data_IF_206332720226
#
_entry.id   IF_206332720226
#
_cell.length_a   1.000
_cell.length_b   1.000
_cell.length_c   1.000
_cell.angle_alpha   90.00
_cell.angle_beta   90.00
_cell.angle_gamma   90.00
#
_symmetry.space_group_name_H-M   'P 1'
#
loop_
_entity.id
_entity.type
_entity.pdbx_description
1 polymer ?
#
# COMPACT_ATOMS: atom_id res chain seq x y z
N UNK A 1 16.82 18.79 7.53
CA UNK A 1 15.65 17.40 6.35
C UNK A 1 15.19 16.40 7.41
N UNK A 2 13.98 16.40 7.40
CA UNK A 2 13.56 15.21 8.19
C UNK A 2 11.65 14.71 7.52
N UNK A 3 12.11 13.56 8.04
CA UNK A 3 11.00 12.35 7.51
C UNK A 3 10.11 11.29 8.23
N UNK A 4 9.08 11.58 7.98
CA UNK A 4 8.23 10.75 9.32
C UNK A 4 6.95 10.51 9.44
N UNK A 5 6.19 10.17 10.55
CA UNK A 5 5.02 10.17 10.76
C UNK A 5 4.18 11.32 12.08
N UNK A 6 3.03 11.66 11.86
CA UNK A 6 2.18 12.46 12.87
C UNK A 6 1.08 11.61 13.44
N UNK A 7 1.79 11.03 14.31
CA UNK A 7 0.26 10.39 14.95
C UNK A 7 -0.82 11.13 15.42
N UNK A 8 -2.20 10.47 15.16
CA UNK A 8 -3.39 10.87 16.14
C UNK A 8 -4.00 10.15 16.68
N UNK A 9 -3.94 9.80 18.62
CA UNK A 9 -4.93 9.01 18.71
C UNK A 9 -6.52 9.68 19.76
N UNK A 10 -6.90 8.69 19.83
CA UNK A 10 -8.60 9.21 20.61
C UNK A 10 -8.54 8.37 21.78
N UNK A 11 -9.07 8.79 23.13
CA UNK A 11 -9.41 7.91 23.78
C UNK A 11 -7.92 7.92 25.20
N UNK A 12 -7.04 6.95 24.32
CA UNK A 12 -5.68 6.61 25.01
C UNK A 12 -4.85 7.09 24.38
N UNK A 13 -3.15 7.48 24.66
CA UNK A 13 -2.09 7.26 24.57
C UNK A 13 -1.64 5.84 23.68
N UNK A 14 -0.63 6.53 22.23
CA UNK A 14 -0.14 5.52 22.19
C UNK A 14 1.34 5.18 22.52
N UNK A 15 1.74 3.39 22.18
CA UNK A 15 2.31 3.16 23.17
C UNK A 15 3.78 2.59 22.23
N UNK A 16 4.82 3.90 22.02
CA UNK A 16 5.80 3.51 21.15
C UNK A 16 6.90 2.56 21.97
N UNK A 17 7.91 2.29 21.11
CA UNK A 17 8.87 1.26 21.21
C UNK A 17 10.40 1.74 21.14
N UNK A 18 11.33 1.85 21.56
CA UNK A 18 12.67 1.89 20.70
C UNK A 18 13.56 0.81 20.78
N UNK A 19 13.56 -0.01 19.67
CA UNK A 19 14.33 -1.56 19.15
C UNK A 19 15.50 -1.02 18.97
N UNK A 20 16.48 -2.05 18.59
CA UNK A 20 17.59 -2.14 18.09
C UNK A 20 17.62 -3.14 16.32
N UNK A 21 17.87 -1.63 15.42
CA UNK A 21 17.16 -2.37 14.00
C UNK A 21 18.37 -3.55 13.43
N UNK A 22 18.35 -3.81 12.36
CA UNK A 22 19.11 -5.26 11.43
C UNK A 22 20.56 -4.94 12.07
N UNK A 23 21.06 -3.32 12.01
CA UNK A 23 22.51 -2.94 11.99
C UNK A 23 22.67 -2.88 13.43
N UNK A 24 21.75 -3.60 14.97
CA UNK A 24 21.57 -2.71 16.02
C UNK A 24 21.77 -1.41 16.46
N UNK A 25 21.41 -0.65 15.78
CA UNK A 25 21.07 0.52 15.41
C UNK A 25 19.51 1.19 16.66
N UNK A 26 19.42 2.12 17.47
CA UNK A 26 18.33 2.69 18.27
C UNK A 26 17.18 2.89 16.82
N UNK A 27 15.92 2.30 16.85
CA UNK A 27 14.97 2.29 15.68
C UNK A 27 14.11 2.82 16.41
N UNK A 28 13.10 2.87 16.20
CA UNK A 28 11.44 2.73 16.79
C UNK A 28 10.56 2.28 15.93
N UNK A 29 9.73 1.46 16.85
CA UNK A 29 8.89 0.31 16.44
C UNK A 29 7.74 1.22 16.56
N UNK A 30 7.05 1.31 15.09
CA UNK A 30 6.33 1.96 15.12
C UNK A 30 4.39 1.01 15.77
N UNK A 31 3.87 1.52 16.00
CA UNK A 31 2.62 0.89 16.02
C UNK A 31 1.94 -0.08 14.95
N UNK A 32 1.37 -0.93 15.19
CA UNK A 32 0.80 -2.07 14.63
C UNK A 32 -0.62 -2.17 14.36
N UNK A 33 -1.42 -1.68 14.17
CA UNK A 33 -2.78 -1.63 14.53
C UNK A 33 -3.68 -2.76 14.06
N UNK A 34 -2.78 -3.59 12.80
CA UNK A 34 -3.48 -4.61 12.11
C UNK A 34 -2.66 -6.18 12.89
N UNK A 35 -1.61 -5.94 14.25
CA UNK A 35 -1.32 -6.84 14.69
C UNK A 35 -1.86 -6.72 16.03
N UNK A 36 -2.79 -8.45 16.27
CA UNK A 36 -3.49 -8.30 17.29
C UNK A 36 -2.64 -8.08 18.89
N UNK A 37 -1.78 -8.84 18.93
CA UNK A 37 -0.80 -8.60 20.01
C UNK A 37 -0.05 -7.56 20.34
N UNK A 38 0.11 -6.23 19.29
CA UNK A 38 0.67 -5.09 19.36
C UNK A 38 -0.53 -4.24 20.64
N UNK A 39 0.58 -3.53 21.24
CA UNK A 39 -0.18 -2.99 23.06
C UNK A 39 -0.83 -2.09 22.65
N UNK A 40 -0.94 -1.52 20.81
CA UNK A 40 -2.04 -0.28 20.54
C UNK A 40 -3.04 -1.09 19.70
N UNK A 41 -3.29 -2.00 19.56
CA UNK A 41 -4.66 -2.53 19.13
C UNK A 41 -5.49 -2.35 19.30
N UNK A 42 -6.14 -2.15 20.64
CA UNK A 42 -7.33 -1.49 21.14
C UNK A 42 -7.16 -0.12 20.98
N UNK A 43 -6.39 0.77 20.57
CA UNK A 43 -6.42 2.35 20.21
C UNK A 43 -7.10 2.54 19.13
N UNK A 44 -8.26 4.12 18.88
CA UNK A 44 -8.33 4.13 18.02
C UNK A 44 -7.23 5.22 17.81
N UNK A 45 -6.44 4.92 16.41
CA UNK A 45 -5.35 6.07 16.20
C UNK A 45 -5.15 5.74 14.56
N UNK A 46 -4.55 6.92 13.68
CA UNK A 46 -4.07 6.85 12.31
C UNK A 46 -2.91 7.93 12.35
N UNK A 47 -2.08 7.98 11.08
CA UNK A 47 -1.38 8.79 10.66
C UNK A 47 -1.25 9.53 9.42
N UNK A 48 -0.47 10.80 9.20
CA UNK A 48 -0.30 11.40 8.42
C UNK A 48 1.29 10.94 8.14
N UNK A 49 1.75 10.84 6.83
CA UNK A 49 3.34 10.60 6.82
C UNK A 49 3.93 12.21 5.79
N UNK A 50 5.08 12.32 6.62
CA UNK A 50 6.15 13.76 5.64
C UNK A 50 7.17 13.64 5.04
N UNK A 51 7.80 14.06 4.59
CA UNK A 51 8.92 14.59 4.22
C UNK A 51 9.33 15.56 3.90
N UNK A 52 10.50 16.54 4.30
CA UNK A 52 10.76 18.10 4.43
C UNK A 52 12.09 17.67 3.91
N UNK A 53 12.41 18.26 2.72
CA UNK A 53 14.22 18.11 2.18
C UNK A 53 14.06 19.15 1.43
N UNK A 54 15.23 19.50 0.34
CA UNK A 54 15.60 20.91 -0.41
C UNK A 54 14.59 20.99 -1.77
N UNK A 55 13.87 20.30 -1.67
CA UNK A 55 12.66 19.89 -3.11
C UNK A 55 11.78 20.26 -2.74
N UNK A 56 11.14 20.29 -1.17
CA UNK A 56 10.17 21.04 -1.04
C UNK A 56 9.33 19.87 0.43
N UNK A 57 8.22 20.49 0.59
CA UNK A 57 7.75 19.22 1.51
C UNK A 57 6.60 18.94 0.80
N UNK A 58 6.22 17.49 1.09
CA UNK A 58 5.57 15.91 0.70
C UNK A 58 4.43 15.50 1.79
N UNK A 59 3.49 15.69 1.75
CA UNK A 59 2.96 14.79 2.55
C UNK A 59 1.84 14.22 2.21
N UNK A 60 1.18 13.59 2.95
CA UNK A 60 -0.05 12.49 2.76
C UNK A 60 -0.94 11.76 4.23
N UNK A 61 -2.21 11.65 3.92
CA UNK A 61 -2.87 10.73 4.35
C UNK A 61 -2.94 9.12 3.96
N UNK A 62 -2.60 7.92 4.89
CA UNK A 62 -2.53 6.73 4.46
C UNK A 62 -3.36 6.28 4.26
N UNK A 63 -4.28 4.69 3.46
CA UNK A 63 -4.68 3.85 4.10
C UNK A 63 -4.05 2.58 3.42
N UNK A 64 -2.75 2.40 3.67
CA UNK A 64 -1.88 1.37 3.10
C UNK A 64 -1.70 0.43 3.97
N UNK A 65 -2.11 0.56 5.27
CA UNK A 65 -1.68 -0.26 6.69
C UNK A 65 -3.07 -0.59 6.71
N UNK A 66 -3.96 -0.19 7.57
CA UNK A 66 -5.59 0.57 7.59
C UNK A 66 -6.38 1.62 7.38
N UNK A 67 -7.81 1.45 7.61
CA UNK A 67 -8.15 2.80 7.83
C UNK A 67 -9.19 2.88 8.80
N UNK A 68 -8.86 4.12 9.96
CA UNK A 68 -9.50 4.36 11.10
C UNK A 68 -9.92 5.75 11.23
N UNK A 69 -8.88 6.43 11.48
CA UNK A 69 -9.37 7.69 11.89
C UNK A 69 -9.49 9.01 10.21
N UNK A 70 -10.49 9.55 10.36
CA UNK A 70 -10.26 10.10 8.94
C UNK A 70 -9.51 11.37 9.27
N UNK A 71 -8.37 11.82 8.54
CA UNK A 71 -7.57 12.82 8.75
C UNK A 71 -7.49 13.33 7.04
N UNK A 72 -7.24 14.44 7.15
CA UNK A 72 -7.38 15.83 6.16
C UNK A 72 -6.09 16.16 6.42
N UNK A 73 -5.24 16.88 5.09
CA UNK A 73 -3.71 17.79 5.09
C UNK A 73 -4.33 18.84 4.79
N UNK A 74 -4.15 20.24 4.52
CA UNK A 74 -3.99 21.11 4.20
C UNK A 74 -2.39 21.76 4.23
N UNK A 75 -1.73 21.73 3.04
CA UNK A 75 -0.50 22.24 2.83
C UNK A 75 -0.78 23.25 1.91
N UNK A 76 0.10 24.66 2.71
CA UNK A 76 0.40 25.82 2.33
C UNK A 76 1.95 26.74 2.19
N UNK A 77 1.83 26.30 0.86
CA UNK A 77 3.45 27.24 0.57
C UNK A 77 2.93 27.82 -1.20
N UNK A 78 3.97 27.36 -2.10
CA UNK A 78 4.03 27.99 -3.32
C UNK A 78 2.47 27.69 -3.62
N UNK A 79 1.68 26.67 -3.46
CA UNK A 79 0.08 26.63 -3.70
C UNK A 79 -0.81 26.26 -2.45
N UNK A 80 -2.07 25.90 -2.40
CA UNK A 80 -2.71 25.96 -1.26
C UNK A 80 -4.01 24.64 -1.68
N UNK A 81 -3.55 23.61 -1.46
CA UNK A 81 -4.00 22.19 -1.56
C UNK A 81 -4.43 21.31 -0.40
N UNK A 82 -5.55 20.90 -0.66
CA UNK A 82 -5.43 19.96 0.37
C UNK A 82 -6.43 18.19 -0.20
N UNK A 83 -6.02 17.28 0.53
CA UNK A 83 -6.17 16.29 0.22
C UNK A 83 -6.72 15.40 1.96
N UNK A 84 -7.32 14.17 1.29
CA UNK A 84 -7.68 13.24 2.32
C UNK A 84 -9.07 12.89 2.95
N UNK A 85 -9.62 14.61 2.71
CA UNK A 85 -10.75 14.92 3.31
C UNK A 85 -12.24 13.75 3.00
N UNK A 86 -12.44 12.83 4.12
CA UNK A 86 -13.75 12.10 3.57
C UNK A 86 -14.87 13.07 4.02
N UNK A 87 -15.89 12.25 2.97
CA UNK A 87 -17.65 12.85 3.02
C UNK A 87 -18.35 12.52 4.23
N UNK A 88 -19.23 13.30 4.98
CA UNK A 88 -19.70 13.32 6.12
C UNK A 88 -20.63 11.65 6.36
N UNK A 89 -19.87 10.97 6.96
CA UNK A 89 -20.89 9.74 7.35
C UNK A 89 -20.06 8.61 6.21
N UNK A 90 -19.36 9.41 5.26
CA UNK A 90 -18.21 8.63 5.18
C UNK A 90 -17.16 7.43 5.86
N UNK A 91 -17.01 7.22 6.77
CA UNK A 91 -16.23 6.49 7.47
C UNK A 91 -17.20 5.58 7.87
N UNK A 92 -18.05 5.80 8.85
CA UNK A 92 -19.12 4.28 8.89
C UNK A 92 -19.75 4.30 7.54
N UNK A 93 -20.03 5.14 6.18
CA UNK A 93 -20.44 3.75 4.94
C UNK A 93 -18.83 3.03 4.69
N UNK A 94 -17.44 3.59 4.80
CA UNK A 94 -16.24 2.11 4.38
C UNK A 94 -16.60 1.38 5.28
N UNK A 95 -16.47 0.82 7.09
CA UNK A 95 -16.95 0.11 7.54
C UNK A 95 -18.17 -0.77 7.00
N UNK A 96 -19.44 0.01 6.81
CA UNK A 96 -20.26 -0.68 6.61
C UNK A 96 -20.65 -1.51 5.34
N UNK A 97 -19.77 -0.93 4.22
CA UNK A 97 -19.17 -1.47 3.00
C UNK A 97 -18.15 -2.47 2.86
N UNK A 98 -17.21 -2.54 3.24
CA UNK A 98 -16.28 -3.46 3.82
C UNK A 98 -16.67 -4.83 4.55
N UNK A 99 -17.99 -4.69 5.21
CA UNK A 99 -18.43 -5.79 6.38
C UNK A 99 -19.30 -6.92 5.28
N UNK A 100 -20.14 -5.94 4.17
CA UNK A 100 -20.96 -6.59 3.19
C UNK A 100 -19.99 -7.79 2.45
N UNK A 101 -18.91 -7.20 2.26
CA UNK A 101 -17.90 -8.31 1.28
C UNK A 101 -17.43 -9.37 1.99
N UNK A 102 -18.01 -10.35 2.20
CA UNK A 102 -17.38 -12.35 2.32
C UNK A 102 -16.17 -12.22 3.03
N UNK A 103 -15.12 -11.96 2.00
CA UNK A 103 -13.90 -12.33 2.13
C UNK A 103 -12.89 -10.63 2.72
N UNK A 104 -13.74 -9.47 2.74
CA UNK A 104 -13.06 -8.39 3.57
C UNK A 104 -13.88 -7.89 4.97
N UNK A 105 -15.06 -8.75 5.21
CA UNK A 105 -15.66 -8.41 6.91
C UNK A 105 -14.35 -8.95 7.60
N UNK A 106 -13.56 -9.88 7.56
CA UNK A 106 -13.17 -10.50 9.05
C UNK A 106 -11.88 -9.27 9.12
N UNK A 107 -11.42 -8.19 7.94
CA UNK A 107 -10.64 -6.87 7.99
C UNK A 107 -11.33 -5.53 8.99
N UNK A 108 -12.27 -6.02 9.62
CA UNK A 108 -13.74 -5.05 9.91
C UNK A 108 -13.41 -5.11 11.58
N UNK A 109 -12.35 -4.27 12.49
CA UNK A 109 -12.35 -4.32 13.98
C UNK A 109 -12.80 -3.79 14.58
N UNK A 110 -13.79 -4.02 15.12
CA UNK A 110 -15.12 -3.50 15.59
C UNK A 110 -15.63 -2.32 15.29
N UNK A 111 -15.82 -0.95 16.16
CA UNK A 111 -15.28 0.34 15.43
C UNK A 111 -13.94 1.02 14.98
N UNK A 112 -13.36 0.12 15.52
CA UNK A 112 -11.82 1.10 15.79
C UNK A 112 -11.15 1.08 14.33
N UNK A 113 -11.24 0.33 13.18
CA UNK A 113 -10.52 0.50 11.91
C UNK A 113 -11.04 -0.85 11.17
N UNK A 114 -11.10 -0.71 9.24
CA UNK A 114 -10.47 -1.26 8.81
C UNK A 114 -8.92 -1.95 9.00
N UNK A 115 -8.52 -3.35 8.54
CA UNK A 115 -7.29 -3.78 8.24
C UNK A 115 -7.01 -3.63 6.84
N UNK A 116 -5.99 -3.41 6.36
CA UNK A 116 -5.08 -3.28 4.57
C UNK A 116 -5.34 -5.10 4.39
N UNK A 117 -5.81 -5.30 3.23
CA UNK A 117 -5.60 -6.53 2.81
C UNK A 117 -4.85 -7.61 2.99
N UNK A 118 -4.03 -6.90 2.32
CA UNK A 118 -2.32 -7.33 2.67
C UNK A 118 -1.79 -7.96 4.00
N UNK A 119 -2.12 -6.71 5.05
CA UNK A 119 -2.07 -7.37 6.83
C UNK A 119 -2.73 -8.39 6.83
N UNK A 120 -4.26 -8.45 6.78
CA UNK A 120 -4.96 -9.41 6.96
C UNK A 120 -4.89 -10.68 6.09
N UNK A 121 -4.36 -10.82 5.22
CA UNK A 121 -3.57 -12.39 4.45
C UNK A 121 -2.32 -12.54 5.35
N UNK A 122 -1.91 -11.69 5.67
CA UNK A 122 -0.53 -12.68 6.47
C UNK A 122 -1.19 -12.68 8.12
N UNK A 123 -1.71 -12.13 8.54
CA UNK A 123 -2.90 -12.44 9.40
C UNK A 123 -3.65 -13.79 9.74
N UNK A 124 -3.94 -14.17 8.46
CA UNK A 124 -5.00 -14.84 8.69
C UNK A 124 -6.20 -14.86 8.20
N UNK A 125 -6.57 -13.49 7.72
CA UNK A 125 -8.18 -13.03 8.05
C UNK A 125 -8.18 -12.88 6.39
N UNK A 126 -7.43 -12.59 5.70
CA UNK A 126 -7.67 -12.40 3.91
C UNK A 126 -7.28 -13.79 3.17
N UNK A 127 -7.95 -14.20 2.12
CA UNK A 127 -7.71 -15.21 1.37
C UNK A 127 -6.22 -15.06 0.34
N UNK A 128 -5.32 -16.13 1.07
CA UNK A 128 -4.11 -15.79 0.33
C UNK A 128 -3.71 -15.85 -1.37
N UNK A 129 -5.16 -16.33 -1.76
CA UNK A 129 -5.36 -16.57 -3.30
C UNK A 129 -6.28 -15.40 -3.62
N UNK A 130 -6.65 -14.94 -3.28
CA UNK A 130 -7.85 -13.95 -3.72
C UNK A 130 -7.83 -13.56 -4.85
N UNK A 131 -6.48 -13.14 -5.51
CA UNK A 131 -6.15 -12.49 -6.66
C UNK A 131 -5.56 -13.39 -7.56
N UNK A 132 -5.32 -15.17 -6.92
CA UNK A 132 -5.01 -15.54 -7.79
C UNK A 132 -5.72 -15.97 -9.57
N UNK A 133 -6.89 -16.18 -9.05
CA UNK A 133 -7.51 -16.78 -10.78
C UNK A 133 -7.37 -14.82 -11.65
N UNK A 134 -7.36 -13.94 -11.11
CA UNK A 134 -7.02 -12.66 -11.78
C UNK A 134 -5.91 -12.43 -12.34
N UNK A 135 -4.48 -12.88 -11.68
CA UNK A 135 -3.28 -12.97 -11.88
C UNK A 135 -3.24 -13.64 -13.51
N UNK A 136 -3.58 -14.78 -13.16
CA UNK A 136 -3.61 -16.55 -14.38
C UNK A 136 -4.29 -15.52 -15.71
N UNK A 137 -5.17 -14.96 -15.23
CA UNK A 137 -6.07 -14.55 -16.73
C UNK A 137 -4.74 -13.28 -17.62
N UNK A 138 -4.13 -12.46 -16.53
CA UNK A 138 -3.29 -11.27 -16.80
C UNK A 138 -2.15 -12.29 -17.42
N UNK A 139 -1.84 -13.05 -16.79
CA UNK A 139 -0.46 -14.18 -17.43
C UNK A 139 -0.82 -14.72 -18.61
N UNK A 140 -2.23 -15.52 -18.52
CA UNK A 140 -2.73 -15.62 -20.32
C UNK A 140 -3.08 -14.88 -21.52
N UNK A 141 -3.45 -14.12 -21.37
CA UNK A 141 -4.12 -13.05 -21.88
C UNK A 141 -2.93 -11.97 -22.78
N UNK A 142 -1.69 -11.80 -21.92
CA UNK A 142 -0.25 -10.99 -22.05
C UNK A 142 0.98 -12.37 -22.85
N UNK A 143 0.43 -13.39 -22.70
CA UNK A 143 1.42 -14.26 -23.47
C UNK A 143 0.93 -14.27 -24.79
N UNK A 144 -0.45 -13.79 -25.62
CA UNK A 144 -0.53 -13.84 -26.69
C UNK A 144 -1.19 -12.18 -27.04
N UNK A 145 -1.09 -11.26 -26.33
CA UNK A 145 -1.15 -9.90 -26.45
C UNK A 145 -0.23 -8.94 -26.15
N UNK A 146 0.30 -7.69 -26.40
CA UNK A 146 1.09 -7.03 -26.52
C UNK A 146 0.45 -6.05 -24.97
N UNK A 147 1.20 -5.76 -23.51
CA UNK A 147 1.08 -4.91 -22.72
C UNK A 147 2.31 -3.60 -22.72
N UNK A 148 1.63 -2.29 -23.07
CA UNK A 148 2.02 -1.34 -22.92
C UNK A 148 1.84 -0.26 -21.96
N UNK A 149 3.31 -0.16 -21.29
CA UNK A 149 3.27 0.76 -20.00
C UNK A 149 4.14 2.38 -20.55
N UNK A 150 3.69 3.05 -19.88
CA UNK A 150 4.44 4.50 -20.61
C UNK A 150 4.89 5.02 -18.58
N UNK A 151 6.29 5.13 -18.50
CA UNK A 151 6.89 6.08 -17.66
C UNK A 151 7.48 6.89 -17.74
N UNK A 152 8.49 7.69 -16.85
CA UNK A 152 9.31 9.07 -17.50
C UNK A 152 10.69 8.19 -17.87
N UNK A 153 10.53 7.41 -17.83
CA UNK A 153 11.99 6.32 -18.83
C UNK A 153 11.33 6.29 -20.17
N UNK A 154 10.14 6.55 -20.75
CA UNK A 154 9.16 6.41 -22.21
C UNK A 154 8.86 5.15 -21.74
N UNK A 155 8.25 4.17 -23.29
CA UNK A 155 7.46 3.69 -22.91
C UNK A 155 8.27 1.96 -23.45
N UNK A 156 7.10 1.20 -22.62
CA UNK A 156 7.53 -0.40 -22.73
C UNK A 156 6.32 -0.81 -23.25
N UNK A 157 7.09 -1.85 -24.02
CA UNK A 157 6.39 -3.19 -24.35
C UNK A 157 6.45 -4.41 -23.82
N UNK A 158 5.18 -5.14 -23.23
CA UNK A 158 5.71 -6.41 -22.50
C UNK A 158 4.83 -7.74 -22.88
N UNK A 159 5.54 -8.44 -22.75
CA UNK A 159 5.32 -9.72 -23.03
C UNK A 159 5.17 -11.08 -22.41
N UNK A 160 4.53 -12.01 -21.90
CA UNK A 160 4.35 -13.36 -21.18
C UNK A 160 5.68 -14.26 -22.18
N UNK A 161 6.62 -14.37 -21.73
CA UNK A 161 8.00 -15.36 -22.37
C UNK A 161 8.10 -16.35 -21.25
N UNK A 162 7.96 -17.47 -21.52
CA UNK A 162 8.22 -18.65 -20.67
C UNK A 162 7.44 -18.35 -19.51
N UNK A 163 7.76 -18.33 -17.99
CA UNK A 163 7.33 -18.03 -16.89
C UNK A 163 7.32 -16.54 -16.37
N UNK A 164 8.21 -15.89 -17.48
CA UNK A 164 8.21 -14.14 -17.19
C UNK A 164 7.33 -13.55 -17.76
N UNK A 165 6.86 -12.09 -17.37
CA UNK A 165 6.26 -11.20 -17.94
C UNK A 165 7.20 -10.00 -18.41
N UNK A 166 7.86 -10.00 -19.47
CA UNK A 166 8.94 -9.16 -20.28
C UNK A 166 8.93 -8.11 -20.95
N UNK A 167 9.46 -6.90 -20.22
CA UNK A 167 9.36 -5.88 -21.13
C UNK A 167 10.33 -5.46 -21.75
N UNK A 168 10.03 -5.12 -23.12
CA UNK A 168 11.24 -4.35 -23.81
C UNK A 168 11.42 -2.91 -23.59
N UNK A 169 12.06 -1.87 -24.33
CA UNK A 169 11.86 -0.57 -24.17
C UNK A 169 12.96 0.29 -23.97
N UNK A 170 13.03 1.57 -23.26
CA UNK A 170 14.57 1.98 -22.72
C UNK A 170 15.37 1.33 -21.95
N UNK A 171 15.02 0.12 -21.06
CA UNK A 171 15.53 -0.90 -20.35
C UNK A 171 14.49 -2.10 -20.85
N UNK A 172 15.66 -3.37 -20.52
CA UNK A 172 14.44 -4.62 -20.49
C UNK A 172 14.65 -5.05 -19.15
N UNK A 173 12.87 -5.20 -18.36
CA UNK A 173 12.37 -5.63 -17.25
C UNK A 173 11.88 -6.17 -16.69
N UNK A 174 12.17 -7.15 -16.41
CA UNK A 174 10.87 -8.46 -16.03
C UNK A 174 10.73 -8.88 -15.03
N UNK A 175 9.19 -9.20 -14.90
CA UNK A 175 8.58 -9.66 -13.73
C UNK A 175 8.13 -11.46 -13.81
N UNK A 176 8.35 -11.99 -12.48
CA UNK A 176 7.80 -13.25 -12.21
C UNK A 176 6.32 -13.29 -12.25
N UNK A 177 5.32 -14.09 -12.52
CA UNK A 177 4.28 -14.46 -12.01
C UNK A 177 3.83 -13.85 -10.34
N UNK A 178 2.96 -12.86 -10.16
CA UNK A 178 3.07 -12.29 -8.56
C UNK A 178 1.84 -12.90 -7.77
N UNK A 179 2.38 -13.11 -6.26
CA UNK A 179 1.51 -14.00 -5.39
C UNK A 179 0.14 -12.86 -5.39
N UNK A 180 -0.87 -13.01 -4.38
CA UNK A 180 -2.36 -12.27 -4.26
C UNK A 180 -1.21 -11.38 -3.30
N UNK A 181 -0.24 -11.41 -2.29
CA UNK A 181 0.56 -10.64 -1.65
C UNK A 181 1.26 -9.66 -2.21
N UNK A 182 2.14 -10.25 -3.17
CA UNK A 182 3.05 -9.51 -4.29
C UNK A 182 1.99 -8.27 -4.28
N UNK A 183 1.13 -8.47 -5.01
CA UNK A 183 -0.08 -7.66 -5.64
C UNK A 183 -0.35 -6.28 -4.06
N UNK A 184 -0.85 -7.08 -3.15
CA UNK A 184 -1.14 -6.36 -2.15
C UNK A 184 -0.49 -5.53 -1.51
N UNK A 185 0.50 -5.88 -1.64
CA UNK A 185 1.92 -5.11 -1.00
C UNK A 185 2.81 -4.08 -1.79
N UNK A 186 2.44 -4.63 -3.34
CA UNK A 186 3.43 -3.90 -4.42
C UNK A 186 4.86 -4.40 -4.19
N UNK A 187 4.69 -5.40 -3.85
CA UNK A 187 6.49 -6.63 -3.24
C UNK A 187 6.75 -7.27 -4.09
N UNK A 188 7.82 -7.96 -3.41
CA UNK A 188 8.04 -9.21 -3.87
C UNK A 188 8.18 -9.36 -5.26
N UNK A 189 7.52 -10.15 -6.22
CA UNK A 189 7.65 -10.49 -7.43
C UNK A 189 7.35 -9.24 -8.43
N UNK A 190 6.88 -7.64 -7.35
CA UNK A 190 6.46 -6.69 -8.16
C UNK A 190 7.01 -5.57 -7.04
N UNK A 191 8.35 -5.71 -6.49
CA UNK A 191 9.46 -4.83 -6.30
C UNK A 191 9.56 -4.03 -6.79
N UNK A 192 9.63 -2.35 -6.44
CA UNK A 192 9.57 -1.14 -7.07
C UNK A 192 10.75 -0.63 -6.43
N UNK A 193 11.95 -0.43 -7.02
CA UNK A 193 13.04 -0.05 -6.92
C UNK A 193 13.27 1.16 -7.45
N UNK A 194 13.77 1.91 -6.77
CA UNK A 194 13.92 3.45 -7.12
C UNK A 194 15.07 3.93 -8.09
N UNK A 195 15.34 2.69 -9.24
CA UNK A 195 16.35 2.63 -9.89
C UNK A 195 15.63 3.42 -11.62
N UNK A 196 14.83 3.94 -11.67
CA UNK A 196 14.09 5.17 -12.76
C UNK A 196 13.52 4.08 -13.74
N UNK A 197 13.51 2.84 -13.75
CA UNK A 197 13.20 1.78 -14.80
C UNK A 197 12.60 0.47 -14.76
N UNK A 198 13.23 -0.34 -13.80
CA UNK A 198 12.32 -1.37 -13.39
C UNK A 198 10.68 -0.71 -12.43
N UNK A 199 11.54 0.23 -11.26
CA UNK A 199 10.38 0.30 -10.49
C UNK A 199 9.52 1.13 -10.74
N UNK A 200 9.46 2.13 -11.55
CA UNK A 200 8.16 2.77 -12.31
C UNK A 200 7.47 1.64 -13.24
N UNK A 201 8.02 0.57 -14.42
CA UNK A 201 7.30 -0.03 -14.30
C UNK A 201 6.36 -1.27 -13.28
N UNK A 202 7.04 -1.49 -12.59
CA UNK A 202 6.82 -2.17 -11.00
C UNK A 202 5.24 -1.57 -10.68
N UNK A 203 5.64 -0.41 -10.52
CA UNK A 203 4.48 0.66 -9.70
C UNK A 203 3.42 -0.08 -10.47
N UNK A 204 3.52 0.79 -12.05
CA UNK A 204 2.41 0.50 -12.92
C UNK A 204 1.56 -0.44 -13.00
N UNK A 205 2.02 -1.67 -12.85
CA UNK A 205 2.06 -3.08 -12.90
C UNK A 205 1.12 -2.82 -11.56
N UNK A 206 1.49 -3.17 -10.64
CA UNK A 206 0.97 -3.29 -9.19
C UNK A 206 -0.48 -2.95 -8.92
N UNK A 207 -0.14 -1.51 -9.47
CA UNK A 207 -1.51 -0.84 -9.60
C UNK A 207 -2.50 -1.05 -10.41
N UNK A 208 -2.35 -1.28 -11.86
CA UNK A 208 -3.33 -2.20 -12.65
C UNK A 208 -3.86 -3.35 -11.89
N UNK A 209 -2.99 -4.25 -11.13
CA UNK A 209 -3.52 -5.45 -10.31
C UNK A 209 -4.43 -5.04 -9.05
N UNK A 210 -4.24 -3.82 -8.86
CA UNK A 210 -4.99 -3.80 -7.66
C UNK A 210 -6.24 -2.86 -7.64
N UNK A 211 -6.35 -2.89 -9.06
CA UNK A 211 -7.78 -1.85 -9.65
C UNK A 211 -8.49 -2.40 -11.19
N UNK A 212 -8.59 -3.97 -10.70
CA UNK A 212 -9.57 -4.72 -11.46
C UNK A 212 -10.71 -5.08 -11.36
#
# INVERSE_FOLDING_TARGET
RLSGRIYVSLGEKLKFKVVADGAGNAALQYPAGWVESDPNYGVLHDCAEFTYNSSGMFCNTTMVDMFSVPLSIRLTGAEDQTTGTIRPGGRAAVFDAVRKVEEFAPLVVDDTRVIAPGHGLDAGLFPGDYLAPYIDEVWSTYTGKDLRITTNAGSFTGRVRGDRLTFDGPAQVSFAKPSTRDVLFCDGALAAPNDGTTGPVAAVLGAGFNRS
#
